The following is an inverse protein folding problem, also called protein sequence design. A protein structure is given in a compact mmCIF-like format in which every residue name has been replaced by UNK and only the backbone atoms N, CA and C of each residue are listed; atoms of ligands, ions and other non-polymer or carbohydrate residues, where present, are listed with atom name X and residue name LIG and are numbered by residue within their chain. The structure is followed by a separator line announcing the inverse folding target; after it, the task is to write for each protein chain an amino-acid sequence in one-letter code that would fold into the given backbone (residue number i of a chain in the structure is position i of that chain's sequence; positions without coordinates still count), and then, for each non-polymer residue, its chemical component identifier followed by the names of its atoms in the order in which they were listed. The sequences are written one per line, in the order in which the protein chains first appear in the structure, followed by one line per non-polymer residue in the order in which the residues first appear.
data_IF_981584605666
#
_entry.id   IF_981584605666
#
_cell.length_a   1.000
_cell.length_b   1.000
_cell.length_c   1.000
_cell.angle_alpha   90.00
_cell.angle_beta   90.00
_cell.angle_gamma   90.00
#
_symmetry.space_group_name_H-M   'P 1'
#
loop_
_entity.id
_entity.type
_entity.pdbx_description
1 polymer ?
#
# COMPACT_ATOMS: atom_id res chain seq x y z
N UNK A 1 2.94 -9.75 3.64
CA UNK A 1 1.78 -8.70 2.88
C UNK A 1 1.38 -8.02 1.63
N UNK A 2 2.11 -7.57 0.81
CA UNK A 2 1.89 -7.35 -0.57
C UNK A 2 0.93 -8.19 -1.38
N UNK A 3 1.32 -9.31 -1.45
CA UNK A 3 0.38 -10.42 -1.89
C UNK A 3 -1.47 -10.76 -1.44
N UNK A 4 -1.57 -10.02 0.15
CA UNK A 4 -2.74 -10.23 0.56
C UNK A 4 -3.73 -8.72 0.08
N UNK A 5 -2.83 -7.78 -0.05
CA UNK A 5 -2.95 -6.84 -0.44
C UNK A 5 -3.71 -6.40 -2.05
N UNK A 6 -3.01 -7.10 -2.41
CA UNK A 6 -3.12 -7.25 -3.85
C UNK A 6 -4.31 -7.93 -4.52
N UNK A 7 -4.43 -9.37 -3.67
CA UNK A 7 -5.83 -9.93 -3.95
C UNK A 7 -6.91 -8.99 -3.23
N UNK A 8 -7.06 -8.75 -2.12
CA UNK A 8 -8.23 -7.80 -1.89
C UNK A 8 -8.46 -6.40 -2.67
N UNK A 9 -7.32 -5.78 -2.58
CA UNK A 9 -7.60 -4.56 -3.64
C UNK A 9 -7.68 -4.73 -5.35
N UNK A 10 -7.54 -6.09 -5.95
CA UNK A 10 -8.61 -7.01 -7.17
C UNK A 10 -9.79 -7.27 -6.59
N UNK A 11 -10.56 -7.75 -5.56
CA UNK A 11 -11.41 -8.09 -5.08
C UNK A 11 -12.39 -7.30 -4.73
N UNK A 12 -11.79 -5.43 -4.87
CA UNK A 12 -12.58 -4.37 -4.72
C UNK A 12 -12.20 -3.57 -3.45
N UNK A 13 -11.45 -4.10 -2.19
CA UNK A 13 -11.26 -3.65 -1.11
C UNK A 13 -9.94 -2.39 -1.73
N UNK A 14 -10.83 -1.39 -1.02
CA UNK A 14 -9.29 0.11 -1.25
C UNK A 14 -9.22 0.65 -0.31
N UNK A 15 -10.01 0.47 1.23
CA UNK A 15 -9.21 0.94 2.59
C UNK A 15 -8.33 0.24 3.12
N UNK A 16 -7.47 0.64 3.56
CA UNK A 16 -6.70 -0.28 4.41
C UNK A 16 -6.01 0.27 5.60
N UNK A 17 -6.14 -0.32 6.83
CA UNK A 17 -5.30 0.17 8.08
C UNK A 17 -3.67 -1.17 7.96
N UNK A 18 -2.45 -0.18 8.35
CA UNK A 18 -1.45 -1.05 8.50
C UNK A 18 -1.12 -0.40 10.07
N UNK A 19 -0.95 -1.77 10.94
CA UNK A 19 0.15 -1.33 12.16
C UNK A 19 1.55 -1.07 11.82
N UNK A 20 2.08 -0.08 11.70
CA UNK A 20 3.56 0.18 11.56
C UNK A 20 4.40 -0.85 11.75
N UNK A 21 3.90 -0.62 13.76
CA UNK A 21 5.05 -0.58 14.77
C UNK A 21 6.37 0.06 14.64
N UNK A 22 6.27 1.31 14.63
CA UNK A 22 7.01 2.38 14.04
C UNK A 22 8.14 2.17 13.37
N UNK A 23 7.77 1.50 12.11
CA UNK A 23 8.34 0.95 10.90
C UNK A 23 7.19 1.46 9.66
N UNK A 24 8.00 2.42 9.21
CA UNK A 24 6.58 3.20 7.93
C UNK A 24 6.89 2.61 6.38
N UNK A 25 8.14 1.90 6.22
CA UNK A 25 8.80 1.56 5.13
C UNK A 25 8.23 0.52 3.93
N UNK A 26 7.79 -0.91 5.48
CA UNK A 26 6.83 -1.54 5.14
C UNK A 26 5.52 -1.52 4.07
N UNK A 27 4.97 -0.53 4.98
CA UNK A 27 3.51 0.19 4.61
C UNK A 27 3.43 1.19 3.45
N UNK A 28 4.62 1.66 2.98
CA UNK A 28 5.18 2.87 2.30
C UNK A 28 5.03 2.05 1.04
N UNK A 29 6.31 0.63 0.84
CA UNK A 29 6.56 -0.20 0.08
C UNK A 29 5.31 -1.08 -0.63
N UNK A 30 4.67 -1.17 0.29
CA UNK A 30 3.10 -1.58 -0.31
C UNK A 30 1.83 -0.83 -1.06
N UNK A 31 1.85 0.37 -0.54
CA UNK A 31 1.20 1.44 -1.23
C UNK A 31 1.64 1.59 -2.69
N UNK A 32 3.00 1.50 -2.78
CA UNK A 32 3.87 1.67 -4.60
C UNK A 32 3.29 0.78 -4.98
N UNK A 33 3.57 -0.36 -4.37
CA UNK A 33 3.09 -1.61 -5.06
C UNK A 33 1.90 -1.73 -5.87
N UNK A 34 0.66 -1.34 -4.70
CA UNK A 34 -0.49 -0.90 -5.12
C UNK A 34 -1.03 0.18 -6.38
N UNK A 35 0.52 1.05 -6.80
CA UNK A 35 0.29 1.76 -7.84
C UNK A 35 0.06 3.39 -7.00
N UNK A 36 -0.29 3.29 -5.80
CA UNK A 36 -0.22 4.24 -4.93
C UNK A 36 1.08 5.42 -4.67
N UNK A 37 1.10 6.39 -5.32
CA UNK A 37 2.48 7.20 -5.84
C UNK A 37 1.90 8.04 -4.47
N UNK A 38 3.32 8.45 -4.11
CA UNK A 38 3.38 10.20 -3.39
C UNK A 38 2.77 11.11 -4.05
N UNK A 39 1.87 12.20 -3.78
CA UNK A 39 1.52 13.54 -4.20
C UNK A 39 2.50 13.99 -4.43
N UNK A 40 3.09 14.69 -6.11
CA UNK A 40 3.90 15.16 -5.76
C UNK A 40 5.30 14.70 -6.07
N UNK A 41 5.54 13.04 -6.39
CA UNK A 41 6.37 12.38 -7.30
C UNK A 41 5.89 12.18 -9.16
N UNK A 42 5.85 13.48 -9.49
CA UNK A 42 5.77 13.68 -10.84
C UNK A 42 7.31 12.99 -11.54
N UNK A 43 7.05 12.51 -12.66
CA UNK A 43 8.34 11.48 -12.62
C UNK A 43 9.16 12.78 -14.17
#
# INVERSE_FOLDING_TARGET
AAELCRRLYAGGVRDFHFYTLNRPELAYAICHLLGKRRIGEAA
#
